data_IF_353567805335
#
_entry.id   IF_353567805335
#
_cell.length_a   1.000
_cell.length_b   1.000
_cell.length_c   1.000
_cell.angle_alpha   90.00
_cell.angle_beta   90.00
_cell.angle_gamma   90.00
#
_symmetry.space_group_name_H-M   'P 1'
#
loop_
_entity.id
_entity.type
_entity.pdbx_description
1 polymer ?
#
# COMPACT_ATOMS: atom_id res chain seq x y z
N UNK A 1 -34.62 2.36 14.29
CA UNK A 1 -33.39 3.54 13.41
C UNK A 1 -32.04 2.65 13.88
N UNK A 2 -31.27 2.69 12.81
CA UNK A 2 -29.96 1.62 12.70
C UNK A 2 -29.25 3.33 12.25
N UNK A 3 -28.80 3.17 13.81
CA UNK A 3 -27.17 4.04 13.67
C UNK A 3 -26.27 4.48 12.60
N UNK A 4 -26.33 5.45 11.70
CA UNK A 4 -25.24 5.40 10.87
C UNK A 4 -24.23 6.10 11.51
N UNK A 5 -23.00 4.99 11.64
CA UNK A 5 -21.40 5.30 12.29
C UNK A 5 -21.06 5.59 11.46
N UNK A 6 -20.77 7.34 11.12
CA UNK A 6 -19.73 7.95 10.76
C UNK A 6 -18.29 7.22 10.71
N UNK A 7 -17.85 6.57 9.73
CA UNK A 7 -16.72 6.19 10.34
C UNK A 7 -15.22 7.55 9.94
N UNK A 8 -14.48 7.13 10.83
CA UNK A 8 -13.24 7.84 10.67
C UNK A 8 -12.59 7.80 9.35
N UNK A 9 -12.42 9.20 8.47
CA UNK A 9 -11.48 8.95 7.93
C UNK A 9 -9.75 9.38 8.01
N UNK A 10 -9.04 8.37 8.14
CA UNK A 10 -7.73 9.06 8.24
C UNK A 10 -7.12 9.03 6.65
N UNK A 11 -6.47 10.02 6.79
CA UNK A 11 -5.54 10.49 5.27
C UNK A 11 -3.87 10.64 5.80
N UNK A 12 -3.25 9.46 5.13
CA UNK A 12 -1.86 9.28 5.55
C UNK A 12 -1.09 9.54 4.26
N UNK A 13 -0.17 10.04 4.28
CA UNK A 13 1.01 10.56 3.01
C UNK A 13 1.85 8.73 3.26
N UNK A 14 1.77 8.60 1.85
CA UNK A 14 2.75 7.62 1.84
C UNK A 14 3.32 7.82 0.46
N UNK A 15 4.51 6.95 -0.05
CA UNK A 15 5.20 6.77 -1.40
C UNK A 15 4.65 5.59 -1.99
N UNK A 16 4.66 5.73 -3.14
CA UNK A 16 4.44 4.88 -4.25
C UNK A 16 5.41 4.79 -5.44
N UNK A 17 5.71 4.10 -6.69
CA UNK A 17 6.17 3.91 -7.62
C UNK A 17 4.73 4.75 -8.42
N UNK A 18 5.39 5.80 -9.44
CA UNK A 18 4.33 6.22 -10.29
C UNK A 18 4.93 6.30 -11.50
N UNK A 19 4.10 5.30 -12.65
CA UNK A 19 4.44 5.69 -14.17
C UNK A 19 4.50 6.52 -14.35
N UNK A 20 5.06 6.88 -15.69
CA UNK A 20 5.29 8.16 -16.73
C UNK A 20 3.63 8.70 -16.54
N UNK A 21 2.73 7.65 -16.99
CA UNK A 21 0.94 8.18 -17.36
C UNK A 21 0.63 8.53 -16.22
N UNK A 22 1.36 8.57 -15.26
CA UNK A 22 0.66 9.25 -13.63
C UNK A 22 0.07 7.75 -13.06
N UNK A 23 0.21 6.79 -13.23
CA UNK A 23 -0.88 5.28 -13.14
C UNK A 23 0.48 5.43 -11.55
N UNK A 24 -0.14 4.80 -10.81
CA UNK A 24 0.33 4.47 -9.19
C UNK A 24 0.17 3.10 -8.98
N UNK A 25 1.29 2.53 -8.47
CA UNK A 25 1.67 1.15 -8.07
C UNK A 25 1.35 0.23 -6.75
N UNK A 26 0.36 0.16 -6.74
CA UNK A 26 -0.45 0.13 -4.93
C UNK A 26 0.56 -1.08 -4.93
N UNK A 27 0.80 -2.10 -5.31
CA UNK A 27 1.89 -3.29 -4.42
C UNK A 27 3.09 -2.37 -3.86
N UNK A 28 3.66 -0.86 -4.31
CA UNK A 28 4.74 -0.19 -4.03
C UNK A 28 4.68 0.16 -2.90
N UNK A 29 3.66 0.83 -2.63
CA UNK A 29 3.26 1.51 -1.24
C UNK A 29 3.86 1.45 0.61
N UNK A 30 4.11 2.15 0.61
CA UNK A 30 5.06 2.09 1.88
C UNK A 30 4.74 3.82 2.52
N UNK A 31 5.00 3.91 3.68
CA UNK A 31 4.86 4.98 4.73
C UNK A 31 6.44 6.36 4.91
N UNK A 32 7.11 5.23 3.89
CA UNK A 32 8.59 6.40 3.30
C UNK A 32 9.42 5.72 2.51
N UNK A 33 9.91 6.00 2.18
CA UNK A 33 11.12 5.87 0.45
C UNK A 33 11.75 4.92 0.64
N UNK A 34 12.25 4.80 1.89
CA UNK A 34 12.92 3.73 1.79
C UNK A 34 12.89 2.40 1.87
N UNK A 35 11.40 1.88 2.87
CA UNK A 35 10.15 1.26 3.19
C UNK A 35 9.99 0.80 1.47
N UNK A 36 9.22 1.81 0.63
CA UNK A 36 9.01 1.55 -0.92
C UNK A 36 9.87 0.84 -1.46
N UNK A 37 11.01 1.04 -1.28
CA UNK A 37 12.61 0.34 -2.36
C UNK A 37 12.49 -0.51 -2.09
N UNK A 38 12.34 -1.44 -0.18
CA UNK A 38 12.74 -2.21 0.13
C UNK A 38 11.30 -3.18 -0.57
N UNK A 39 10.33 -3.04 -0.01
CA UNK A 39 9.21 -3.50 -1.00
C UNK A 39 9.17 -3.78 -2.06
N UNK A 40 9.65 -3.32 -2.68
CA UNK A 40 9.76 -3.23 -4.35
C UNK A 40 10.55 -4.49 -4.92
N UNK A 41 11.66 -3.89 -3.93
CA UNK A 41 12.95 -5.02 -4.18
C UNK A 41 12.41 -6.50 -3.92
N UNK A 42 11.51 -6.73 -2.59
CA UNK A 42 11.06 -7.86 -2.32
C UNK A 42 10.01 -8.36 -3.32
N UNK A 43 9.07 -7.56 -4.10
CA UNK A 43 8.42 -8.11 -4.89
C UNK A 43 9.23 -8.28 -6.57
N UNK A 44 9.81 -7.38 -6.75
CA UNK A 44 10.81 -8.08 -7.81
C UNK A 44 11.22 -9.60 -8.05
N UNK A 45 12.37 -9.80 -6.81
CA UNK A 45 12.18 -11.05 -6.18
C UNK A 45 11.48 -12.27 -6.60
N UNK A 46 10.25 -11.85 -6.75
CA UNK A 46 8.55 -12.37 -6.39
C UNK A 46 8.30 -12.78 -8.03
N UNK A 47 8.72 -11.88 -8.80
CA UNK A 47 8.09 -11.87 -10.28
C UNK A 47 7.39 -11.00 -10.08
N UNK A 48 6.84 -10.32 -10.03
CA UNK A 48 5.41 -9.36 -8.77
C UNK A 48 5.96 -8.37 -9.77
N UNK A 49 6.74 -7.51 -10.22
CA UNK A 49 7.03 -5.84 -10.67
C UNK A 49 8.96 -5.92 -11.02
N UNK A 50 9.17 -5.54 -11.75
CA UNK A 50 10.71 -4.97 -12.03
C UNK A 50 11.47 -4.66 -11.15
N UNK A 51 12.69 -4.41 -10.89
CA UNK A 51 13.29 -3.90 -9.25
C UNK A 51 13.10 -2.35 -10.05
N UNK A 52 13.57 -2.04 -9.04
CA UNK A 52 13.76 -0.55 -8.83
C UNK A 52 14.68 0.35 -9.84
N UNK A 53 15.72 0.14 -10.15
CA UNK A 53 16.76 -0.08 -11.24
C UNK A 53 16.20 0.79 -12.42
N UNK A 54 15.52 -0.61 -13.37
CA UNK A 54 14.75 -0.87 -14.22
C UNK A 54 13.31 -0.14 -14.10
N UNK A 55 12.53 0.06 -12.91
CA UNK A 55 11.52 0.61 -13.21
C UNK A 55 11.98 2.62 -13.12
N UNK A 56 12.92 3.03 -12.39
CA UNK A 56 13.42 3.78 -12.65
C UNK A 56 14.18 4.24 -14.30
N UNK A 57 14.21 3.32 -15.14
CA UNK A 57 14.65 3.57 -16.51
C UNK A 57 14.17 3.60 -17.33
N UNK A 58 12.42 3.01 -16.84
CA UNK A 58 11.37 3.15 -17.98
C UNK A 58 11.21 4.25 -17.23
N UNK A 59 11.35 5.15 -16.48
CA UNK A 59 10.98 6.37 -16.22
C UNK A 59 9.85 6.20 -14.84
N UNK A 60 9.43 5.37 -14.12
CA UNK A 60 9.02 5.61 -13.07
C UNK A 60 9.78 6.80 -11.92
N UNK A 61 8.81 7.34 -11.50
CA UNK A 61 9.24 7.85 -10.10
C UNK A 61 8.39 7.72 -8.45
N UNK A 62 9.31 7.55 -7.70
CA UNK A 62 8.68 7.82 -5.94
C UNK A 62 7.76 8.89 -6.08
N UNK A 63 6.53 8.93 -5.20
CA UNK A 63 6.24 9.90 -5.55
C UNK A 63 5.45 10.32 -4.54
N UNK A 64 5.26 10.79 -3.43
CA UNK A 64 3.58 11.04 -2.22
C UNK A 64 2.45 10.95 -2.80
N UNK A 65 2.11 10.38 -2.20
CA UNK A 65 0.59 9.41 -2.63
C UNK A 65 -0.68 10.00 -1.19
N UNK A 66 -1.71 10.69 -1.23
CA UNK A 66 -2.37 10.55 -0.38
C UNK A 66 -3.24 9.20 -0.39
N UNK A 67 -2.97 8.30 1.12
CA UNK A 67 -4.17 7.09 0.79
C UNK A 67 -5.23 7.44 2.02
N UNK A 68 -6.88 7.15 1.50
CA UNK A 68 -7.69 7.27 2.81
C UNK A 68 -8.09 5.79 2.87
N UNK A 69 -7.92 5.67 4.60
CA UNK A 69 -8.16 4.31 4.87
C UNK A 69 -9.24 4.11 5.93
N UNK A 70 -10.32 3.28 5.49
CA UNK A 70 -11.59 3.17 5.87
C UNK A 70 -11.29 2.48 7.20
N UNK A 71 -11.30 2.45 8.66
CA UNK A 71 -10.80 1.32 9.63
C UNK A 71 -12.57 0.92 10.12
N UNK A 72 -12.78 -0.32 9.37
CA UNK A 72 -13.33 -1.21 9.68
C UNK A 72 -13.48 -2.12 10.82
N UNK A 73 -13.01 -1.45 11.66
CA UNK A 73 -13.03 -2.07 13.61
C UNK A 73 -11.43 -1.71 14.01
N UNK A 74 -10.75 -2.47 15.27
CA UNK A 74 -10.36 -2.60 16.13
C UNK A 74 -8.70 -3.63 15.56
N UNK A 75 -7.54 -3.56 15.59
CA UNK A 75 -6.69 -4.17 15.36
C UNK A 75 -7.22 -5.76 15.38
N UNK A 76 -7.36 -5.61 16.68
CA UNK A 76 -7.51 -6.79 17.24
C UNK A 76 -8.99 -8.14 16.41
N UNK A 77 -9.76 -7.08 15.88
CA UNK A 77 -10.87 -7.55 15.31
C UNK A 77 -10.48 -7.61 13.68
N UNK A 78 -9.26 -6.83 13.25
CA UNK A 78 -9.01 -7.45 11.96
C UNK A 78 -7.91 -8.39 12.47
N UNK A 79 -7.10 -9.20 13.02
CA UNK A 79 -6.36 -10.24 13.28
C UNK A 79 -6.93 -11.22 13.58
N UNK A 80 -7.95 -11.25 14.51
CA UNK A 80 -8.83 -12.22 14.92
C UNK A 80 -9.78 -13.14 13.77
N UNK A 81 -10.31 -12.03 12.92
CA UNK A 81 -10.73 -12.26 11.02
C UNK A 81 -9.80 -12.97 10.66
N UNK A 82 -8.20 -12.48 10.46
CA UNK A 82 -7.44 -13.10 9.96
C UNK A 82 -6.83 -14.45 9.86
N UNK A 83 -6.98 -15.01 11.48
CA UNK A 83 -6.42 -16.10 12.01
C UNK A 83 -7.76 -17.45 11.50
N UNK A 84 -9.24 -16.63 12.04
CA UNK A 84 -10.35 -17.61 11.59
C UNK A 84 -10.45 -17.97 10.30
N UNK A 85 -9.51 -16.60 9.29
CA UNK A 85 -10.14 -17.11 7.07
C UNK A 85 -8.93 -18.10 6.98
N UNK A 86 -7.62 -17.76 7.67
CA UNK A 86 -6.73 -18.67 7.24
C UNK A 86 -6.10 -19.58 7.85
N UNK A 87 -6.71 -19.90 9.35
CA UNK A 87 -6.75 -21.55 9.86
C UNK A 87 -4.88 -21.45 10.16
N UNK A 88 -4.55 -20.83 10.79
CA UNK A 88 -3.31 -21.36 11.62
C UNK A 88 -3.24 -21.38 13.09
#
# INVERSE_FOLDING_TARGET
>A
MSEVKLNEIKEESFYAFVAPDGSWQAATTAPDFQTCIAITEVLSRSGICKNPAEMFSDGFAILPVKITVVQDGTEEEGFQRFKKKYNK
#
